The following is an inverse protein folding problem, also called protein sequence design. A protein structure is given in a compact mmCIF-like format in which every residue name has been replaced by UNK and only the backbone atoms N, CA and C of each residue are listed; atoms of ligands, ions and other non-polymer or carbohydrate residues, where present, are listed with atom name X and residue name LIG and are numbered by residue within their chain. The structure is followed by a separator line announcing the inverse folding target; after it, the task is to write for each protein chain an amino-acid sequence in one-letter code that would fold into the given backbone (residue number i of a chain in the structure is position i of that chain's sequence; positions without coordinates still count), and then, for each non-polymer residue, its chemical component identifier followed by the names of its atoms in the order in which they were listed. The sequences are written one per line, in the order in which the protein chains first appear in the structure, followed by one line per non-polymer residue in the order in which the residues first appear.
data_IF_860172750108
#
_entry.id   IF_860172750108
#
_cell.length_a   1.000
_cell.length_b   1.000
_cell.length_c   1.000
_cell.angle_alpha   90.00
_cell.angle_beta   90.00
_cell.angle_gamma   90.00
#
_symmetry.space_group_name_H-M   'P 1'
#
loop_
_entity.id
_entity.type
_entity.pdbx_description
1 polymer ?
#
# COMPACT_ATOMS: atom_id res chain seq x y z
N UNK A 1 -9.81 1.73 -30.50
CA UNK A 1 -9.67 2.36 -30.11
C UNK A 1 -8.47 2.32 -28.76
N UNK A 2 -7.50 3.32 -28.38
CA UNK A 2 -7.09 2.65 -27.05
C UNK A 2 -7.68 3.10 -25.49
N UNK A 3 -7.57 2.03 -24.90
CA UNK A 3 -8.56 2.69 -23.94
C UNK A 3 -7.95 3.57 -23.09
N UNK A 4 -8.19 4.52 -22.26
CA UNK A 4 -8.15 5.62 -21.31
C UNK A 4 -7.46 5.16 -20.10
N UNK A 5 -7.97 4.17 -19.76
CA UNK A 5 -7.63 3.57 -18.22
C UNK A 5 -8.26 2.06 -17.88
N UNK A 6 -7.50 0.98 -17.50
CA UNK A 6 -7.09 0.01 -16.71
C UNK A 6 -7.42 0.18 -15.18
N UNK A 7 -8.21 -0.44 -14.38
CA UNK A 7 -9.00 -0.57 -13.21
C UNK A 7 -9.02 -1.99 -12.71
N UNK A 8 -7.29 -2.22 -12.13
CA UNK A 8 -6.82 -3.68 -11.69
C UNK A 8 -7.88 -3.95 -10.02
N UNK A 9 -8.30 -4.40 -9.78
CA UNK A 9 -9.14 -5.51 -9.08
C UNK A 9 -8.25 -6.52 -8.82
N UNK A 10 -7.33 -6.39 -7.37
CA UNK A 10 -6.95 -8.40 -7.14
C UNK A 10 -8.15 -8.69 -6.11
N UNK A 11 -8.75 -9.82 -6.25
CA UNK A 11 -9.31 -10.84 -5.64
C UNK A 11 -9.28 -11.89 -4.93
N UNK A 12 -9.48 -11.76 -3.46
CA UNK A 12 -9.36 -13.50 -2.58
C UNK A 12 -9.75 -13.21 -2.28
N UNK A 13 -11.41 -14.84 -2.35
CA UNK A 13 -12.22 -15.00 -0.94
C UNK A 13 -12.93 -13.85 -0.58
N UNK A 14 -13.71 -12.92 -1.42
CA UNK A 14 -14.17 -11.69 -1.02
C UNK A 14 -16.03 -11.82 -1.45
N UNK A 15 -16.57 -13.21 -1.41
CA UNK A 15 -17.49 -13.45 -1.64
C UNK A 15 -18.89 -13.09 -0.31
N UNK A 16 -18.04 -12.85 0.88
CA UNK A 16 -18.85 -12.80 1.79
C UNK A 16 -19.59 -11.48 2.12
N UNK A 17 -20.51 -10.98 2.66
CA UNK A 17 -21.43 -9.47 2.98
C UNK A 17 -20.97 -8.84 2.21
N UNK A 18 -21.44 -9.42 0.62
CA UNK A 18 -21.49 -8.44 -0.54
C UNK A 18 -20.77 -6.94 -0.90
N UNK A 19 -19.04 -7.40 0.23
CA UNK A 19 -17.98 -6.17 -0.58
C UNK A 19 -18.01 -6.37 -1.81
N UNK A 20 -17.52 -7.29 -2.63
CA UNK A 20 -17.36 -7.43 -4.20
C UNK A 20 -17.82 -6.86 -4.76
N UNK A 21 -19.42 -7.16 -4.76
CA UNK A 21 -20.35 -7.12 -5.21
C UNK A 21 -20.25 -5.09 -5.26
N UNK A 22 -20.44 -4.11 -4.24
CA UNK A 22 -20.35 -3.14 -4.03
C UNK A 22 -18.92 -2.23 -4.91
N UNK A 23 -18.25 -3.04 -4.80
CA UNK A 23 -16.91 -2.59 -5.59
C UNK A 23 -16.80 -2.48 -6.99
N UNK A 24 -17.61 -4.12 -7.45
CA UNK A 24 -17.76 -3.90 -8.65
C UNK A 24 -18.87 -3.11 -9.42
N UNK A 25 -20.24 -2.49 -8.97
CA UNK A 25 -21.02 -1.54 -8.57
C UNK A 25 -20.60 -0.30 -8.67
N UNK A 26 -19.50 0.09 -7.59
CA UNK A 26 -19.17 1.24 -7.97
C UNK A 26 -18.37 1.49 -9.17
N UNK A 27 -17.31 0.29 -9.58
CA UNK A 27 -16.33 0.72 -11.05
C UNK A 27 -17.59 0.35 -12.26
N UNK A 28 -18.51 -0.02 -12.48
CA UNK A 28 -19.49 -0.67 -13.26
C UNK A 28 -20.12 1.18 -13.50
N UNK A 29 -20.73 1.91 -12.56
CA UNK A 29 -21.39 2.83 -12.32
C UNK A 29 -20.41 3.82 -12.37
N UNK A 30 -19.72 4.16 -12.87
CA UNK A 30 -18.65 5.29 -13.14
C UNK A 30 -19.36 6.39 -14.19
N UNK A 31 -18.98 7.53 -13.86
CA UNK A 31 -19.54 8.63 -15.11
C UNK A 31 -18.61 9.06 -16.05
N UNK A 32 -17.28 8.33 -16.15
CA UNK A 32 -16.73 7.98 -17.12
C UNK A 32 -17.43 7.55 -18.12
N UNK A 33 -17.74 6.28 -17.78
CA UNK A 33 -18.47 5.73 -19.06
C UNK A 33 -19.54 6.40 -19.99
N UNK A 34 -18.91 6.21 -21.47
CA UNK A 34 -19.81 7.12 -22.33
C UNK A 34 -18.19 8.30 -22.51
N UNK A 35 -17.71 8.86 -21.39
CA UNK A 35 -16.76 9.82 -21.86
C UNK A 35 -15.29 9.07 -22.62
N UNK A 36 -15.01 8.05 -21.74
CA UNK A 36 -14.11 7.12 -22.15
C UNK A 36 -14.17 5.67 -22.42
N UNK A 37 -13.42 5.09 -23.02
CA UNK A 37 -13.58 3.98 -23.03
C UNK A 37 -12.28 3.15 -22.13
N UNK A 38 -12.58 1.95 -21.26
CA UNK A 38 -11.96 1.67 -20.13
C UNK A 38 -12.33 0.61 -19.76
N UNK A 39 -11.77 -0.31 -19.06
CA UNK A 39 -11.90 -1.79 -18.77
C UNK A 39 -11.53 -1.88 -17.18
N UNK A 40 -11.83 -3.30 -17.14
CA UNK A 40 -11.46 -3.67 -15.02
C UNK A 40 -11.01 -4.57 -15.41
N UNK A 41 -10.00 -5.06 -14.90
CA UNK A 41 -9.40 -5.85 -15.03
C UNK A 41 -9.51 -7.11 -13.53
N UNK A 42 -10.22 -7.83 -13.28
CA UNK A 42 -10.11 -8.27 -12.16
C UNK A 42 -9.68 -9.83 -11.76
N UNK A 43 -8.71 -9.61 -10.91
CA UNK A 43 -7.98 -10.70 -10.82
C UNK A 43 -7.96 -11.54 -10.09
N UNK A 44 -8.46 -12.98 -10.21
CA UNK A 44 -9.19 -13.70 -9.00
C UNK A 44 -7.36 -14.64 -8.86
N UNK A 45 -7.18 -14.62 -7.34
CA UNK A 45 -5.86 -15.06 -7.05
C UNK A 45 -6.20 -15.93 -6.62
N UNK A 46 -6.53 -17.04 -6.95
CA UNK A 46 -6.87 -18.47 -6.92
C UNK A 46 -8.13 -18.42 -5.48
N UNK A 47 -9.09 -17.71 -5.37
CA UNK A 47 -10.01 -17.70 -4.53
C UNK A 47 -10.88 -18.92 -4.25
N UNK A 48 -11.24 -19.31 -3.04
CA UNK A 48 -11.80 -21.09 -2.92
C UNK A 48 -13.27 -20.74 -2.27
N UNK A 49 -13.69 -19.43 -2.38
CA UNK A 49 -15.45 -19.42 -1.93
C UNK A 49 -15.80 -18.76 -3.28
N UNK A 50 -16.88 -18.50 -3.23
CA UNK A 50 -17.63 -18.14 -4.30
C UNK A 50 -17.08 -16.90 -5.32
N UNK A 51 -15.89 -15.88 -4.77
CA UNK A 51 -15.34 -14.92 -5.58
C UNK A 51 -15.73 -15.22 -7.01
N UNK A 52 -15.01 -15.75 -7.17
CA UNK A 52 -14.88 -16.50 -9.12
C UNK A 52 -16.13 -16.77 -9.47
N UNK A 53 -16.90 -17.36 -8.66
CA UNK A 53 -18.81 -16.97 -9.80
C UNK A 53 -19.16 -15.93 -9.65
N UNK A 54 -18.82 -15.17 -8.99
CA UNK A 54 -19.23 -13.44 -8.40
C UNK A 54 -18.75 -12.55 -10.21
N UNK A 55 -17.39 -12.70 -9.88
CA UNK A 55 -16.85 -12.11 -10.98
C UNK A 55 -16.97 -12.66 -12.69
N UNK A 56 -17.15 -14.01 -12.88
CA UNK A 56 -17.80 -14.66 -13.77
C UNK A 56 -19.28 -14.08 -14.31
N UNK A 57 -20.15 -13.59 -13.46
CA UNK A 57 -21.41 -13.01 -13.69
C UNK A 57 -21.11 -12.21 -14.12
N UNK A 58 -20.36 -11.08 -13.27
CA UNK A 58 -19.73 -9.53 -13.69
C UNK A 58 -19.72 -9.77 -14.90
N UNK A 59 -18.72 -10.41 -15.55
CA UNK A 59 -18.02 -10.59 -16.90
C UNK A 59 -19.16 -10.92 -17.94
N UNK A 60 -20.13 -11.93 -17.38
CA UNK A 60 -20.56 -12.14 -18.70
C UNK A 60 -21.78 -10.91 -18.43
N UNK A 61 -22.26 -10.09 -17.83
CA UNK A 61 -23.04 -8.99 -17.92
C UNK A 61 -22.59 -7.75 -18.52
N UNK A 62 -21.23 -7.60 -18.44
CA UNK A 62 -20.73 -6.24 -18.26
C UNK A 62 -19.26 -6.36 -19.90
N UNK A 63 -19.48 -7.46 -20.64
CA UNK A 63 -18.49 -8.34 -21.28
C UNK A 63 -17.60 -7.60 -22.16
N UNK A 64 -17.65 -6.06 -22.26
CA UNK A 64 -17.05 -4.97 -23.19
C UNK A 64 -16.32 -4.71 -21.92
N UNK A 65 -16.32 -4.76 -20.75
CA UNK A 65 -15.93 -4.05 -19.50
C UNK A 65 -15.53 -4.88 -18.67
N UNK A 66 -15.76 -5.42 -18.00
CA UNK A 66 -15.19 -6.65 -17.33
C UNK A 66 -14.77 -7.26 -18.06
N UNK A 67 -13.10 -7.64 -17.47
CA UNK A 67 -12.23 -8.87 -18.01
C UNK A 67 -12.14 -9.90 -16.61
N UNK A 68 -11.78 -11.06 -16.37
CA UNK A 68 -11.54 -12.04 -15.27
C UNK A 68 -10.58 -12.45 -15.63
N UNK A 69 -9.52 -12.89 -15.05
CA UNK A 69 -8.35 -12.71 -15.43
C UNK A 69 -7.95 -14.06 -13.80
N UNK A 70 -7.91 -15.29 -14.09
CA UNK A 70 -8.22 -16.43 -12.74
C UNK A 70 -6.56 -16.97 -13.01
N UNK A 71 -5.97 -17.00 -11.65
CA UNK A 71 -4.95 -17.38 -11.19
C UNK A 71 -4.92 -18.85 -11.01
N UNK A 72 -3.81 -19.44 -11.77
CA UNK A 72 -3.89 -21.35 -11.02
C UNK A 72 -3.52 -21.04 -9.76
N UNK A 73 -2.63 -20.60 -9.07
CA UNK A 73 -1.95 -20.45 -7.73
C UNK A 73 -1.87 -19.17 -6.81
N UNK A 74 -2.31 -19.13 -6.02
CA UNK A 74 -2.66 -17.36 -5.18
C UNK A 74 -1.06 -16.89 -4.76
N UNK A 75 -0.94 -16.44 -5.50
CA UNK A 75 0.39 -14.88 -5.84
C UNK A 75 0.36 -14.02 -4.83
N UNK A 76 -0.74 -13.65 -4.30
CA UNK A 76 -0.88 -12.37 -3.13
C UNK A 76 -1.41 -11.31 -3.74
N UNK A 77 -1.11 -10.14 -3.15
CA UNK A 77 -2.20 -8.89 -3.77
C UNK A 77 -0.91 -8.58 -4.61
N UNK A 78 0.27 -8.44 -4.04
CA UNK A 78 1.29 -7.85 -5.46
C UNK A 78 1.27 -8.73 -6.56
N UNK A 79 1.56 -10.31 -6.96
CA UNK A 79 1.10 -10.85 -7.68
C UNK A 79 -0.06 -10.55 -8.87
N UNK A 80 -1.18 -10.31 -8.08
CA UNK A 80 -2.41 -10.74 -8.82
C UNK A 80 -2.15 -8.90 -9.42
N UNK A 81 -1.84 -7.75 -9.05
CA UNK A 81 -2.14 -6.89 -9.53
C UNK A 81 -0.79 -6.94 -10.68
N UNK A 82 0.09 -7.59 -10.58
CA UNK A 82 1.26 -7.88 -11.68
C UNK A 82 0.35 -8.64 -13.02
N UNK A 83 -0.56 -9.43 -12.86
CA UNK A 83 -1.09 -10.28 -13.48
C UNK A 83 -2.29 -9.36 -14.36
N UNK A 84 -2.98 -8.13 -13.69
CA UNK A 84 -3.55 -7.41 -14.42
C UNK A 84 -3.05 -6.59 -15.02
N UNK A 85 -1.66 -5.68 -14.84
CA UNK A 85 -0.68 -5.12 -15.91
C UNK A 85 -0.14 -5.95 -16.86
N UNK A 86 0.10 -7.17 -16.47
CA UNK A 86 0.36 -7.88 -18.27
C UNK A 86 -0.68 -7.42 -19.41
N UNK A 87 -1.75 -7.45 -19.06
CA UNK A 87 -3.08 -7.77 -19.80
C UNK A 87 -3.41 -5.76 -19.92
N UNK A 88 -3.26 -4.89 -19.32
CA UNK A 88 -3.74 -3.74 -19.25
C UNK A 88 -3.74 -3.03 -20.29
N UNK A 89 -4.28 -2.11 -21.27
CA UNK A 89 -4.40 -1.64 -22.23
C UNK A 89 -4.73 0.06 -22.25
N UNK A 90 -4.68 0.35 -21.05
CA UNK A 90 -5.02 1.50 -20.41
C UNK A 90 -4.08 2.53 -20.45
N UNK A 91 -4.23 3.92 -21.12
CA UNK A 91 -3.50 4.74 -20.99
C UNK A 91 -3.10 5.30 -19.87
N UNK A 92 -3.74 4.53 -18.79
CA UNK A 92 -3.55 5.50 -17.10
C UNK A 92 -3.57 3.84 -16.87
N UNK A 93 -3.51 3.61 -15.51
CA UNK A 93 -3.96 2.50 -14.43
C UNK A 93 -4.21 3.08 -13.17
N UNK A 94 -5.41 2.42 -12.78
CA UNK A 94 -5.81 2.48 -11.58
C UNK A 94 -5.91 1.23 -10.56
N UNK A 95 -5.89 1.23 -9.40
CA UNK A 95 -5.74 0.12 -8.37
C UNK A 95 -6.64 0.07 -7.71
N UNK A 96 -7.48 -0.94 -6.89
CA UNK A 96 -8.60 -1.19 -5.94
C UNK A 96 -8.96 -1.94 -5.27
N UNK A 97 -9.17 -1.70 -4.15
CA UNK A 97 -9.16 -3.26 -3.30
C UNK A 97 -10.37 -3.63 -2.80
N UNK A 98 -10.69 -4.94 -3.45
CA UNK A 98 -11.74 -5.18 -3.18
C UNK A 98 -12.90 -5.33 -2.40
N UNK A 99 -12.73 -5.17 -1.47
CA UNK A 99 -13.53 -4.69 -0.21
C UNK A 99 -13.97 -3.36 -0.31
N UNK A 100 -13.29 -2.16 -0.92
CA UNK A 100 -13.43 -0.96 -0.92
C UNK A 100 -14.52 -0.13 -2.19
N UNK A 101 -14.98 0.96 -2.03
CA UNK A 101 -15.53 1.39 -3.28
C UNK A 101 -15.49 2.69 -3.32
N UNK A 102 -15.41 3.33 -4.90
CA UNK A 102 -14.97 4.36 -5.09
C UNK A 102 -16.71 5.57 -5.07
N UNK A 103 -16.41 6.83 -5.44
CA UNK A 103 -17.63 7.73 -5.52
C UNK A 103 -18.06 7.48 -6.88
N UNK A 104 -18.88 7.50 -7.61
CA UNK A 104 -19.28 8.30 -9.02
C UNK A 104 -18.40 8.24 -10.20
N UNK A 105 -17.78 9.91 -9.45
CA UNK A 105 -17.26 10.33 -10.02
C UNK A 105 -15.89 10.57 -9.95
N UNK A 106 -15.17 9.19 -9.25
CA UNK A 106 -13.66 9.32 -8.82
C UNK A 106 -13.04 8.97 -10.30
N UNK A 107 -12.77 8.22 -11.16
CA UNK A 107 -11.87 7.97 -12.44
C UNK A 107 -12.07 9.45 -12.98
N UNK A 108 -13.32 10.10 -13.46
CA UNK A 108 -13.88 11.21 -13.66
C UNK A 108 -12.66 12.57 -13.50
N UNK A 109 -12.97 12.70 -12.17
CA UNK A 109 -11.89 13.74 -11.70
C UNK A 109 -10.95 13.56 -11.35
N UNK A 110 -10.34 12.80 -11.77
CA UNK A 110 -8.74 11.86 -11.25
C UNK A 110 -8.38 12.12 -13.20
N UNK A 111 -8.62 11.60 -14.13
CA UNK A 111 -8.11 12.19 -15.46
C UNK A 111 -8.57 13.61 -15.37
N UNK A 112 -9.40 14.11 -15.56
CA UNK A 112 -9.87 15.57 -15.99
C UNK A 112 -8.63 15.98 -15.12
N UNK A 113 -8.08 16.47 -13.55
CA UNK A 113 -7.26 16.92 -13.00
C UNK A 113 -5.62 16.28 -13.95
N UNK A 114 -5.80 15.26 -14.21
CA UNK A 114 -4.53 15.06 -15.08
C UNK A 114 -4.36 15.65 -16.51
N UNK A 115 -5.73 15.34 -17.14
CA UNK A 115 -5.29 16.30 -18.87
C UNK A 115 -5.39 18.15 -18.41
N UNK A 116 -5.78 18.53 -17.17
CA UNK A 116 -5.89 19.83 -17.11
C UNK A 116 -4.25 20.09 -16.49
N UNK A 117 -3.67 19.36 -15.97
CA UNK A 117 -2.19 19.53 -15.39
C UNK A 117 -0.62 19.46 -16.08
N UNK A 118 -1.21 17.87 -16.78
CA UNK A 118 -0.46 17.86 -17.59
C UNK A 118 0.45 17.00 -16.76
N UNK A 119 -0.41 16.17 -15.53
CA UNK A 119 0.60 15.31 -14.27
C UNK A 119 0.33 13.75 -14.61
N UNK A 120 1.03 13.16 -14.65
CA UNK A 120 1.88 11.44 -14.78
C UNK A 120 1.61 10.57 -13.36
N UNK A 121 0.96 11.30 -12.34
CA UNK A 121 0.29 10.67 -11.33
C UNK A 121 -0.62 11.61 -10.80
N UNK A 122 -1.55 10.95 -10.23
CA UNK A 122 -2.62 12.01 -10.00
C UNK A 122 -3.53 11.02 -8.74
N UNK A 123 -3.70 11.33 -7.60
CA UNK A 123 -4.36 10.80 -5.93
C UNK A 123 -5.25 11.56 -6.09
N UNK A 124 -5.82 11.23 -4.54
CA UNK A 124 -7.03 11.91 -4.16
C UNK A 124 -7.17 11.20 -2.53
N UNK A 125 -8.12 11.79 -2.01
CA UNK A 125 -8.03 11.63 -0.29
C UNK A 125 -9.00 10.78 -0.50
N UNK A 126 -9.32 9.43 1.09
CA UNK A 126 -10.61 8.65 1.44
C UNK A 126 -11.57 8.89 2.41
N UNK A 127 -12.44 8.34 2.74
CA UNK A 127 -13.36 8.06 3.98
C UNK A 127 -13.53 6.92 4.22
N UNK A 128 -13.42 6.91 5.97
CA UNK A 128 -13.37 5.62 6.43
C UNK A 128 -14.95 5.49 6.91
N UNK A 129 -15.31 4.03 6.45
CA UNK A 129 -16.45 4.04 6.48
C UNK A 129 -16.72 2.74 6.75
N UNK A 130 -18.16 2.27 7.79
CA UNK A 130 -18.30 1.01 8.83
C UNK A 130 -19.39 0.38 8.07
N UNK A 131 -20.03 0.61 7.02
CA UNK A 131 -20.90 0.06 5.85
C UNK A 131 -20.52 0.47 4.88
N UNK A 132 -21.45 0.14 3.69
CA UNK A 132 -21.83 0.69 2.66
C UNK A 132 -22.46 1.50 2.50
N UNK A 133 -22.01 2.70 2.08
CA UNK A 133 -22.71 4.12 1.80
C UNK A 133 -21.52 5.11 1.01
N UNK A 134 -22.40 5.94 0.28
CA UNK A 134 -21.89 7.00 -0.22
C UNK A 134 -21.71 8.24 0.53
N UNK A 135 -22.31 8.38 1.68
CA UNK A 135 -22.00 9.31 2.62
C UNK A 135 -20.07 9.43 2.86
N UNK A 136 -19.61 10.78 3.13
CA UNK A 136 -18.49 10.94 3.76
C UNK A 136 -18.70 10.45 5.01
N UNK A 137 -17.71 9.72 5.45
CA UNK A 137 -17.41 9.34 6.56
C UNK A 137 -16.38 10.22 7.71
N UNK A 138 -15.39 9.76 8.32
CA UNK A 138 -13.67 10.09 8.78
C UNK A 138 -12.73 10.44 7.39
N UNK A 139 -12.59 12.00 6.99
CA UNK A 139 -11.71 11.96 5.72
C UNK A 139 -10.23 11.86 6.62
N UNK A 140 -9.85 11.16 5.42
CA UNK A 140 -8.01 10.77 5.92
C UNK A 140 -7.80 11.39 4.49
N UNK A 141 -6.58 12.58 4.71
CA UNK A 141 -5.93 12.86 3.62
C UNK A 141 -4.43 11.87 3.29
N UNK A 142 -4.48 11.97 2.39
CA UNK A 142 -3.65 10.53 0.96
C UNK A 142 -2.55 11.06 1.27
N UNK A 143 -2.35 12.24 0.59
CA UNK A 143 -1.27 13.17 0.12
C UNK A 143 -1.25 14.45 0.76
N UNK A 144 -0.08 15.75 0.83
CA UNK A 144 -0.22 16.57 1.19
C UNK A 144 0.59 17.52 0.02
N UNK A 145 -0.14 18.92 0.34
CA UNK A 145 0.16 20.03 -1.11
C UNK A 145 1.55 20.00 -1.30
N UNK A 146 2.51 20.08 -0.34
CA UNK A 146 4.00 20.15 -0.39
C UNK A 146 4.42 18.57 -1.34
N UNK A 147 3.76 17.37 -1.29
CA UNK A 147 3.74 16.55 -2.34
C UNK A 147 3.47 16.96 -3.92
N UNK A 148 2.71 17.77 -4.39
CA UNK A 148 2.63 18.23 -5.65
C UNK A 148 2.75 18.89 -6.54
N UNK A 149 2.33 18.51 -7.71
CA UNK A 149 3.10 19.81 -8.22
C UNK A 149 4.18 19.22 -9.66
N UNK A 150 5.23 20.00 -9.99
CA UNK A 150 6.64 19.27 -10.75
C UNK A 150 7.19 18.73 -9.84
N UNK A 151 8.01 17.70 -9.80
CA UNK A 151 8.45 16.89 -9.00
C UNK A 151 10.31 16.74 -8.69
N UNK A 152 9.93 17.89 -7.95
CA UNK A 152 11.86 18.19 -7.80
C UNK A 152 12.37 17.04 -6.83
N UNK A 153 13.66 17.08 -6.43
CA UNK A 153 14.28 16.07 -5.88
C UNK A 153 13.68 16.06 -4.31
N UNK A 154 13.41 17.20 -3.64
CA UNK A 154 12.91 17.25 -2.32
C UNK A 154 11.51 16.79 -2.47
N UNK A 155 10.78 16.88 -3.62
CA UNK A 155 9.19 16.29 -3.22
C UNK A 155 9.59 14.77 -3.76
N UNK A 156 10.39 14.18 -4.33
CA UNK A 156 10.34 12.82 -4.23
C UNK A 156 10.64 12.35 -2.79
N UNK A 157 11.95 12.84 -2.39
CA UNK A 157 12.52 12.46 -1.11
C UNK A 157 10.98 12.41 0.36
N UNK A 158 10.29 13.34 -0.10
CA UNK A 158 8.97 13.39 1.26
C UNK A 158 7.86 12.36 0.34
N UNK A 159 7.62 12.42 -1.00
CA UNK A 159 6.54 11.15 -1.87
C UNK A 159 7.49 9.57 -1.42
N UNK A 160 8.98 9.64 -1.20
CA UNK A 160 9.64 8.14 -1.02
C UNK A 160 9.20 7.72 0.50
N UNK A 161 9.62 8.79 1.51
CA UNK A 161 8.98 8.80 2.67
C UNK A 161 7.38 8.62 3.08
N UNK A 162 6.80 9.13 2.42
CA UNK A 162 5.24 8.89 3.08
C UNK A 162 4.55 9.11 1.11
N UNK A 163 4.97 7.90 0.85
CA UNK A 163 4.19 8.01 -0.58
C UNK A 163 2.48 7.78 -0.42
N UNK A 164 1.97 7.79 0.85
CA UNK A 164 0.26 7.06 0.70
C UNK A 164 0.22 5.98 0.29
N UNK A 165 -1.30 5.89 0.05
CA UNK A 165 -1.83 4.60 -0.83
C UNK A 165 -1.65 4.61 -2.19
N UNK A 166 -1.29 3.69 -2.49
CA UNK A 166 -1.54 3.45 -3.70
C UNK A 166 -2.79 3.34 -4.36
N UNK A 167 -3.51 2.39 -4.00
CA UNK A 167 -4.85 2.67 -4.69
C UNK A 167 -6.16 3.72 -4.67
N UNK A 168 -5.20 4.46 -4.22
CA UNK A 168 -5.97 6.45 -4.01
C UNK A 168 -5.19 6.64 -5.04
N UNK A 169 -4.92 6.22 -6.40
CA UNK A 169 -3.93 7.33 -7.40
C UNK A 169 -4.52 6.57 -8.35
N UNK A 170 -4.12 7.40 -9.88
CA UNK A 170 -3.99 6.79 -11.43
C UNK A 170 -2.72 7.32 -11.48
N UNK A 171 -1.90 6.19 -12.30
CA UNK A 171 -0.60 6.37 -12.61
C UNK A 171 -0.50 6.34 -14.25
N UNK A 172 0.42 7.23 -14.73
CA UNK A 172 1.17 6.93 -16.62
C UNK A 172 1.33 5.39 -16.55
N UNK A 173 0.46 4.98 -17.46
CA UNK A 173 1.07 3.35 -17.49
C UNK A 173 1.85 3.54 -18.46
N UNK A 174 2.45 4.57 -19.52
CA UNK A 174 3.95 4.03 -20.26
C UNK A 174 5.26 4.33 -19.17
N UNK A 175 4.92 4.98 -17.95
CA UNK A 175 5.84 5.62 -16.66
C UNK A 175 6.50 4.11 -16.03
N UNK A 176 5.11 2.96 -15.76
CA UNK A 176 4.83 1.59 -15.46
C UNK A 176 6.07 1.07 -16.08
N UNK A 177 5.20 0.98 -17.43
CA UNK A 177 6.03 -0.16 -18.67
C UNK A 177 7.44 0.43 -18.89
N UNK A 178 7.90 1.35 -19.21
CA UNK A 178 9.17 1.86 -19.23
C UNK A 178 10.16 1.62 -18.81
N UNK A 179 10.03 1.75 -17.27
CA UNK A 179 10.81 1.25 -15.77
C UNK A 179 10.41 0.12 -15.38
N UNK A 180 10.13 -0.83 -15.96
CA UNK A 180 9.50 -2.40 -15.13
C UNK A 180 9.67 -2.27 -13.65
N UNK A 181 8.26 -1.54 -13.86
CA UNK A 181 7.68 -1.48 -12.32
C UNK A 181 6.63 -2.13 -11.99
N UNK A 182 6.92 -3.35 -10.99
CA UNK A 182 6.35 -4.47 -10.61
C UNK A 182 6.23 -4.33 -9.14
N UNK A 183 4.94 -5.23 -8.28
CA UNK A 183 4.85 -5.63 -7.19
C UNK A 183 5.94 -6.98 -6.86
N UNK A 184 6.41 -6.91 -5.68
CA UNK A 184 6.81 -7.65 -4.85
C UNK A 184 5.58 -9.02 -5.05
N UNK A 185 5.96 -10.11 -5.34
CA UNK A 185 4.73 -11.45 -5.21
C UNK A 185 4.90 -12.46 -3.47
N UNK A 186 4.52 -13.18 -3.52
CA UNK A 186 4.20 -14.08 -2.24
C UNK A 186 4.48 -13.13 -0.83
N UNK A 187 4.29 -12.06 -0.73
CA UNK A 187 4.32 -11.60 0.26
C UNK A 187 3.19 -10.30 0.85
N UNK A 188 3.14 -10.28 2.17
CA UNK A 188 1.80 -9.19 2.59
C UNK A 188 2.88 -7.92 2.83
N UNK A 189 2.52 -6.79 2.24
CA UNK A 189 2.88 -5.25 2.19
C UNK A 189 3.46 -4.95 0.80
N UNK A 190 3.51 -5.36 -0.15
CA UNK A 190 4.17 -4.86 -1.65
C UNK A 190 4.34 -3.76 -1.77
N UNK A 191 3.17 -3.09 -1.13
CA UNK A 191 2.89 -1.31 -1.35
C UNK A 191 3.99 -0.57 -0.55
N UNK A 192 4.79 -1.26 0.48
CA UNK A 192 5.65 -0.72 1.32
C UNK A 192 6.91 -0.83 0.62
N UNK A 193 7.02 -1.36 -0.51
CA UNK A 193 7.79 -1.56 -1.55
C UNK A 193 7.82 -0.84 -3.04
N UNK A 194 6.68 -1.15 -3.21
CA UNK A 194 6.35 -0.74 -4.65
C UNK A 194 5.85 1.01 -4.63
N UNK A 195 5.25 1.61 -3.48
CA UNK A 195 4.98 2.81 -3.08
C UNK A 195 6.01 3.52 -3.26
N UNK A 196 6.93 3.20 -2.68
CA UNK A 196 8.27 4.35 -2.60
C UNK A 196 9.24 4.45 -3.59
N UNK A 197 9.34 3.50 -3.98
CA UNK A 197 9.94 2.90 -5.48
C UNK A 197 9.60 3.69 -7.23
N UNK A 198 8.46 3.71 -6.97
CA UNK A 198 7.09 4.17 -7.95
C UNK A 198 7.32 5.65 -7.85
N UNK A 199 7.23 5.95 -6.86
CA UNK A 199 7.38 7.35 -6.20
C UNK A 199 8.47 8.28 -7.39
N UNK A 200 9.69 7.47 -7.60
CA UNK A 200 11.07 8.32 -7.87
C UNK A 200 11.15 8.05 -9.67
N UNK A 201 9.65 7.81 -10.15
CA UNK A 201 9.86 7.59 -11.70
C UNK A 201 8.88 8.83 -12.30
N UNK A 202 8.01 9.32 -11.68
CA UNK A 202 6.82 9.93 -11.94
C UNK A 202 7.92 11.67 -11.99
N UNK A 203 7.21 12.56 -12.74
CA UNK A 203 7.79 14.14 -12.95
C UNK A 203 6.80 14.95 -12.28
N UNK A 204 5.56 14.51 -12.39
CA UNK A 204 4.47 15.25 -11.82
C UNK A 204 2.89 15.01 -10.96
N UNK A 205 3.45 14.70 -10.02
CA UNK A 205 2.22 14.65 -9.26
C UNK A 205 0.82 16.01 -8.82
N UNK A 206 -0.40 15.45 -9.07
CA UNK A 206 -1.01 16.35 -8.31
C UNK A 206 -2.46 15.14 -7.47
N UNK A 207 -3.15 15.71 -6.89
CA UNK A 207 -3.91 15.38 -5.95
C UNK A 207 -5.60 16.45 -6.25
N UNK A 208 -6.78 15.78 -5.89
CA UNK A 208 -7.82 15.90 -6.00
C UNK A 208 -8.41 16.01 -4.59
N UNK A 209 -8.67 17.38 -3.76
CA UNK A 209 -8.64 17.40 -2.03
C UNK A 209 -9.94 17.08 -1.62
N UNK A 210 -10.54 15.83 -2.63
CA UNK A 210 -12.05 15.85 -2.00
C UNK A 210 -12.03 14.19 -1.70
N UNK A 211 -12.26 13.74 -0.98
CA UNK A 211 -12.66 11.45 -0.45
C UNK A 211 -13.46 10.96 -1.15
N UNK A 212 -12.93 10.62 -2.65
CA UNK A 212 -13.46 9.91 -3.56
C UNK A 212 -13.54 8.45 -3.97
N UNK A 213 -12.53 7.94 -1.93
CA UNK A 213 -12.09 6.51 -2.07
C UNK A 213 -12.86 6.11 -1.17
N UNK A 214 -13.93 4.87 -0.99
CA UNK A 214 -14.28 4.70 0.84
C UNK A 214 -13.56 3.57 1.27
N UNK A 215 -12.56 3.31 2.45
CA UNK A 215 -11.99 2.36 3.21
C UNK A 215 -13.03 1.65 3.81
N UNK A 216 -13.38 0.64 3.52
CA UNK A 216 -14.60 -0.12 4.47
C UNK A 216 -13.95 -0.50 5.55
N UNK A 217 -14.13 -0.25 6.64
CA UNK A 217 -13.67 -0.94 8.46
C UNK A 217 -13.94 -2.10 8.44
N UNK A 218 -14.03 -3.20 8.81
CA UNK A 218 -14.32 -3.88 9.21
C UNK A 218 -13.41 -5.24 10.19
N UNK A 219 -13.45 -6.01 10.87
CA UNK A 219 -12.84 -6.46 11.90
C UNK A 219 -12.29 -7.75 10.95
N UNK A 220 -12.12 -8.09 10.02
CA UNK A 220 -11.10 -9.42 9.54
C UNK A 220 -10.35 -8.78 8.53
N UNK A 221 -10.27 -7.16 8.43
CA UNK A 221 -9.33 -6.60 7.58
C UNK A 221 -7.34 -6.92 8.09
N UNK A 222 -6.71 -7.23 7.26
CA UNK A 222 -5.84 -8.05 7.42
C UNK A 222 -4.79 -7.04 8.17
N UNK A 223 -4.56 -6.02 8.38
CA UNK A 223 -4.24 -4.69 9.12
C UNK A 223 -4.42 -5.45 10.54
N UNK A 224 -5.72 -5.89 11.09
CA UNK A 224 -5.50 -6.15 12.40
C UNK A 224 -5.10 -7.39 13.36
N UNK A 225 -4.68 -8.39 12.28
CA UNK A 225 -3.89 -9.69 12.85
C UNK A 225 -2.64 -9.73 12.44
N UNK A 226 -1.90 -9.31 13.41
CA UNK A 226 -0.31 -9.29 13.70
C UNK A 226 0.30 -10.64 13.59
N UNK A 227 0.94 -11.47 12.85
CA UNK A 227 1.74 -12.52 12.85
C UNK A 227 2.95 -12.45 12.36
N UNK A 228 3.94 -13.50 13.46
CA UNK A 228 5.63 -13.43 12.60
C UNK A 228 5.56 -13.79 11.24
N UNK A 229 4.87 -14.05 10.42
CA UNK A 229 4.98 -14.30 8.77
C UNK A 229 4.70 -13.00 8.65
N UNK A 230 3.32 -12.07 9.08
CA UNK A 230 3.67 -10.93 8.26
C UNK A 230 4.54 -9.70 8.92
N UNK A 231 4.83 -10.06 10.11
CA UNK A 231 6.63 -9.26 10.63
C UNK A 231 7.38 -9.70 9.59
N UNK A 232 7.73 -10.72 9.12
CA UNK A 232 9.18 -11.23 8.33
C UNK A 232 8.82 -10.72 7.26
N UNK A 233 7.70 -10.66 6.19
CA UNK A 233 7.10 -10.43 5.10
C UNK A 233 7.60 -8.51 4.61
N UNK A 234 6.95 -7.72 6.23
CA UNK A 234 7.53 -6.55 6.36
C UNK A 234 9.10 -6.68 6.20
N UNK A 235 9.54 -7.05 6.89
CA UNK A 235 10.91 -7.22 6.78
C UNK A 235 11.59 -7.07 5.18
N UNK A 236 11.17 -8.22 4.59
CA UNK A 236 11.20 -8.53 3.36
C UNK A 236 11.12 -7.61 2.52
N UNK A 237 9.92 -7.24 2.59
CA UNK A 237 9.27 -5.50 1.55
C UNK A 237 10.50 -4.89 1.59
N UNK A 238 11.26 -4.22 2.81
CA UNK A 238 12.25 -3.32 3.14
C UNK A 238 13.73 -3.54 2.58
N UNK A 239 13.86 -5.39 2.27
CA UNK A 239 14.71 -5.58 1.82
C UNK A 239 14.82 -5.36 0.39
N UNK A 240 14.01 -6.06 -0.33
CA UNK A 240 13.57 -5.81 -2.12
C UNK A 240 13.35 -4.25 -2.25
N UNK A 241 12.62 -3.02 -1.05
CA UNK A 241 13.03 -2.06 -1.17
C UNK A 241 14.23 -1.37 -1.80
N UNK A 242 15.07 -1.95 -0.30
CA UNK A 242 16.71 -1.74 -0.66
C UNK A 242 17.52 -2.00 -1.60
N UNK A 243 17.36 -3.64 -2.30
CA UNK A 243 17.75 -3.57 -3.33
C UNK A 243 17.19 -3.47 -4.78
N UNK A 244 16.15 -2.68 -5.13
CA UNK A 244 16.00 -2.23 -5.98
C UNK A 244 16.47 -0.72 -5.90
N UNK A 245 16.53 -0.25 -4.83
CA UNK A 245 16.87 1.13 -4.74
C UNK A 245 18.36 0.86 -5.17
N UNK A 246 18.98 -0.13 -5.09
CA UNK A 246 20.57 -0.47 -4.88
C UNK A 246 20.76 -0.42 -6.60
N UNK A 247 20.10 -1.56 -7.01
CA UNK A 247 20.32 -1.85 -8.32
C UNK A 247 19.88 -1.00 -9.28
N UNK A 248 19.07 0.16 -9.39
CA UNK A 248 18.79 1.03 -9.90
C UNK A 248 19.35 2.35 -9.76
N UNK A 249 20.70 2.36 -8.86
CA UNK A 249 21.31 3.29 -8.51
C UNK A 249 20.78 4.58 -7.67
N UNK A 250 19.40 4.11 -7.21
CA UNK A 250 19.18 5.48 -5.73
C UNK A 250 19.80 6.10 -5.15
N UNK A 251 20.59 4.71 -4.61
CA UNK A 251 21.50 4.83 -3.04
C UNK A 251 22.50 6.15 -3.46
N UNK A 252 22.92 6.70 -4.19
CA UNK A 252 23.77 8.08 -4.44
C UNK A 252 23.02 9.11 -3.96
N UNK A 253 21.41 9.38 -4.29
CA UNK A 253 20.47 10.17 -4.18
C UNK A 253 19.74 10.50 -3.27
N UNK A 254 19.43 9.29 -2.76
CA UNK A 254 18.07 9.26 -1.75
C UNK A 254 18.63 8.08 -0.55
N UNK A 255 20.33 8.14 -0.55
CA UNK A 255 20.23 7.29 0.65
C UNK A 255 19.89 7.69 2.16
N UNK A 256 19.91 8.71 2.55
CA UNK A 256 18.94 8.88 3.60
C UNK A 256 17.62 8.87 4.03
N UNK A 257 17.12 8.41 2.95
CA UNK A 257 15.42 8.38 2.86
C UNK A 257 15.61 6.68 2.76
N UNK A 258 16.41 6.00 2.04
CA UNK A 258 16.08 4.69 1.51
C UNK A 258 16.81 3.88 3.23
N UNK A 259 17.73 4.78 3.62
CA UNK A 259 18.49 3.96 5.31
C UNK A 259 16.40 4.41 5.99
N UNK A 260 16.28 5.40 6.04
CA UNK A 260 14.96 5.44 6.40
C UNK A 260 14.03 4.91 6.96
N UNK A 261 13.46 4.78 5.63
CA UNK A 261 12.41 3.29 5.45
C UNK A 261 12.52 1.78 5.12
N UNK A 262 13.93 1.79 5.52
CA UNK A 262 14.52 0.74 5.58
C UNK A 262 14.35 0.41 7.07
N UNK A 263 14.98 1.00 7.91
CA UNK A 263 14.99 1.46 9.47
C UNK A 263 13.45 0.98 9.92
N UNK A 264 12.70 2.10 9.59
CA UNK A 264 11.37 1.87 9.41
C UNK A 264 10.53 0.71 9.42
N UNK A 265 10.84 -0.04 8.34
CA UNK A 265 10.09 -1.17 7.83
C UNK A 265 10.39 -2.86 8.56
N UNK A 266 11.68 -2.29 8.25
CA UNK A 266 12.29 -3.16 8.56
C UNK A 266 12.26 -3.59 10.23
N UNK A 267 12.47 -2.27 10.73
CA UNK A 267 12.96 -2.97 12.43
C UNK A 267 12.15 -1.66 13.11
N UNK A 268 11.70 -0.55 13.48
CA UNK A 268 10.92 0.13 14.12
C UNK A 268 9.53 -0.26 14.09
N UNK A 269 8.94 -0.25 12.71
CA UNK A 269 7.27 -0.94 12.97
C UNK A 269 7.19 -2.04 13.06
N UNK A 270 7.76 -3.27 12.53
CA UNK A 270 7.67 -4.38 12.37
C UNK A 270 8.43 -4.83 14.22
N UNK A 271 9.31 -4.10 15.09
CA UNK A 271 9.49 -4.37 16.27
C UNK A 271 8.60 -4.21 16.88
N UNK A 272 7.34 -3.19 17.53
CA UNK A 272 6.77 -2.75 18.04
C UNK A 272 5.25 -3.47 17.86
N UNK A 273 5.35 -4.04 16.47
CA UNK A 273 3.78 -4.71 15.75
C UNK A 273 4.08 -6.18 16.82
N UNK A 274 5.24 -6.56 16.37
CA UNK A 274 5.57 -8.05 17.09
C UNK A 274 5.38 -8.52 18.31
N UNK A 275 5.85 -7.25 19.26
CA UNK A 275 5.63 -7.21 20.81
C UNK A 275 4.76 -7.23 20.87
N UNK A 276 3.58 -6.15 20.45
CA UNK A 276 2.25 -5.45 20.57
C UNK A 276 1.19 -6.51 20.25
N UNK A 277 1.40 -7.57 19.09
CA UNK A 277 0.66 -8.26 18.41
C UNK A 277 0.70 -10.14 18.71
N UNK A 278 2.48 -10.19 18.66
CA UNK A 278 2.29 -11.96 18.32
C UNK A 278 1.87 -12.06 20.03
N UNK A 279 1.43 -13.36 20.16
CA UNK A 279 1.29 -13.46 21.54
C UNK A 279 2.19 -13.94 22.62
N UNK A 280 3.42 -15.11 21.87
CA UNK A 280 4.56 -15.18 22.33
C UNK A 280 5.94 -14.98 21.73
N UNK A 281 5.94 -13.59 21.46
CA UNK A 281 7.80 -12.80 21.02
C UNK A 281 8.45 -13.30 21.69
N UNK A 282 9.49 -13.73 20.75
CA UNK A 282 10.71 -13.91 21.13
C UNK A 282 12.00 -13.46 20.87
N UNK A 283 12.68 -13.31 21.81
CA UNK A 283 13.65 -12.96 22.24
C UNK A 283 14.89 -12.51 21.02
N UNK A 284 15.26 -13.72 20.09
CA UNK A 284 15.65 -14.11 19.10
C UNK A 284 15.26 -13.33 17.93
N UNK A 285 14.08 -13.42 17.87
CA UNK A 285 13.09 -12.09 16.72
C UNK A 285 13.84 -10.66 16.76
N UNK A 286 13.47 -9.81 18.03
CA UNK A 286 13.90 -9.02 18.56
C UNK A 286 15.59 -8.79 18.32
N UNK A 287 16.51 -9.70 18.84
CA UNK A 287 18.05 -9.57 17.66
C UNK A 287 18.07 -9.65 16.88
N UNK A 288 17.73 -10.57 15.87
CA UNK A 288 17.44 -10.34 14.72
C UNK A 288 17.28 -8.90 13.71
N UNK A 289 16.09 -8.14 14.33
CA UNK A 289 16.01 -6.95 13.63
C UNK A 289 17.05 -6.28 14.00
N UNK A 290 17.31 -6.17 14.98
CA UNK A 290 18.61 -5.12 15.51
C UNK A 290 19.48 -5.15 14.60
N UNK A 291 20.17 -6.70 14.62
CA UNK A 291 21.31 -6.99 13.89
C UNK A 291 20.77 -7.25 12.36
N UNK A 292 20.34 -6.87 11.70
CA UNK A 292 19.94 -6.95 10.67
C UNK A 292 19.91 -5.65 9.92
N UNK A 293 18.77 -4.33 11.01
CA UNK A 293 19.26 -3.29 10.81
C UNK A 293 20.48 -2.71 10.58
N UNK A 294 21.41 -2.84 11.64
CA UNK A 294 22.73 -2.36 12.15
C UNK A 294 23.78 -2.96 11.08
N UNK A 295 23.61 -4.57 9.95
CA UNK A 295 23.98 -4.66 9.22
C UNK A 295 24.44 -3.98 8.32
N UNK A 296 22.96 -3.39 7.74
CA UNK A 296 22.79 -2.70 6.29
C UNK A 296 23.08 -1.18 6.56
N UNK A 297 22.78 -0.82 8.16
CA UNK A 297 22.78 1.41 8.35
C UNK A 297 23.31 1.24 9.52
N UNK A 298 24.71 1.04 10.61
CA UNK A 298 24.95 0.61 11.49
C UNK A 298 25.07 2.09 12.12
N UNK A 299 24.53 2.82 11.72
CA UNK A 299 24.61 4.26 12.42
C UNK A 299 22.91 5.04 12.19
N UNK A 300 22.26 3.98 11.45
CA UNK A 300 20.73 4.77 11.60
C UNK A 300 20.05 5.39 12.49
N UNK A 301 20.05 5.22 13.94
CA UNK A 301 19.92 6.30 14.67
C UNK A 301 20.22 7.66 14.69
N UNK A 302 21.08 7.68 13.91
CA UNK A 302 21.93 9.21 13.23
C UNK A 302 21.57 10.06 12.16
N UNK A 303 20.28 9.21 11.49
CA UNK A 303 19.42 9.37 10.20
C UNK A 303 18.64 10.68 10.83
N UNK A 304 18.80 11.74 9.58
CA UNK A 304 17.65 12.95 10.35
C UNK A 304 16.56 12.42 10.18
N UNK A 305 15.94 11.99 9.24
CA UNK A 305 14.37 11.27 9.16
C UNK A 305 14.16 10.51 10.12
N UNK A 306 14.92 9.53 10.72
CA UNK A 306 14.80 8.79 11.84
C UNK A 306 14.24 9.36 12.95
N UNK A 307 15.63 10.47 13.46
CA UNK A 307 15.17 11.07 14.55
C UNK A 307 14.15 12.81 14.26
N UNK A 308 13.44 12.96 13.09
CA UNK A 308 12.33 14.17 13.31
C UNK A 308 11.32 12.27 13.04
N UNK A 309 10.94 11.48 12.29
CA UNK A 309 9.78 10.73 12.11
C UNK A 309 9.52 9.57 13.14
N UNK A 310 10.25 9.28 13.82
CA UNK A 310 10.39 8.06 14.75
C UNK A 310 10.10 8.61 16.07
N UNK A 311 8.87 8.37 16.57
CA UNK A 311 8.00 9.04 18.07
C UNK A 311 9.38 9.47 18.82
N UNK A 312 9.49 9.50 20.44
CA UNK A 312 10.61 10.28 20.92
C UNK A 312 10.84 8.52 22.33
N UNK A 313 9.49 8.32 22.56
CA UNK A 313 9.62 7.15 23.29
C UNK A 313 9.93 5.73 22.27
N UNK A 314 9.75 5.66 21.21
CA UNK A 314 10.09 4.44 20.06
C UNK A 314 12.27 4.65 20.37
N UNK A 315 11.94 5.83 20.13
CA UNK A 315 13.43 6.18 20.31
C UNK A 315 14.35 5.84 21.25
N UNK A 316 13.67 5.81 22.69
CA UNK A 316 14.21 5.81 23.76
C UNK A 316 14.92 4.18 23.77
N UNK A 317 13.22 3.56 23.28
CA UNK A 317 13.18 2.08 23.35
C UNK A 317 14.18 1.27 22.59
N UNK A 318 14.23 1.92 21.54
CA UNK A 318 15.35 1.76 20.72
C UNK A 318 16.97 1.52 20.60
N UNK A 319 16.84 2.87 21.58
CA UNK A 319 18.36 2.63 22.12
C UNK A 319 18.43 2.20 23.21
N UNK A 320 17.62 1.14 23.96
CA UNK A 320 17.83 0.50 25.11
C UNK A 320 18.21 -0.60 24.54
N UNK A 321 17.57 -0.74 23.70
CA UNK A 321 18.04 -2.27 22.92
C UNK A 321 19.02 -2.52 22.59
N UNK A 322 19.67 -1.32 21.62
CA UNK A 322 21.22 -0.96 21.50
C UNK A 322 22.05 -1.29 22.53
N UNK A 323 21.65 -1.14 23.55
CA UNK A 323 22.47 -1.11 24.98
C UNK A 323 22.65 -2.84 25.05
N UNK A 324 21.06 -3.30 25.60
CA UNK A 324 21.07 -5.05 25.61
C UNK A 324 19.79 -5.09 25.32
N UNK A 325 19.47 -5.78 24.63
CA UNK A 325 17.97 -6.67 23.63
C UNK A 325 17.61 -7.36 25.34
N UNK A 326 18.28 -8.30 25.75
CA UNK A 326 17.85 -8.64 27.12
C UNK A 326 16.97 -8.23 27.86
N UNK A 327 17.27 -6.78 28.53
CA UNK A 327 17.31 -5.71 29.23
C UNK A 327 15.97 -5.24 28.47
N UNK A 328 16.14 -4.93 27.42
CA UNK A 328 14.87 -4.28 26.42
C UNK A 328 13.57 -4.69 26.28
N UNK A 329 13.71 -6.52 26.32
CA UNK A 329 12.52 -7.48 26.04
C UNK A 329 11.76 -7.40 27.41
N UNK A 330 12.35 -7.65 28.62
CA UNK A 330 12.02 -7.67 29.73
C UNK A 330 11.26 -6.76 30.18
N UNK A 331 12.43 -5.63 30.05
CA UNK A 331 11.39 -4.25 30.11
C UNK A 331 9.84 -3.75 29.63
N UNK A 332 10.19 -4.06 28.57
CA UNK A 332 8.91 -4.06 27.51
C UNK A 332 7.92 -5.23 27.70
N UNK A 333 8.01 -6.41 28.03
CA UNK A 333 7.01 -7.54 28.49
C UNK A 333 6.43 -7.06 29.70
N UNK A 334 6.94 -6.99 30.85
CA UNK A 334 6.50 -6.20 32.24
C UNK A 334 5.69 -5.08 31.87
N UNK A 335 6.35 -3.94 31.22
CA UNK A 335 5.23 -3.00 31.23
C UNK A 335 4.46 -3.11 30.12
N UNK A 336 4.02 -3.69 29.08
CA UNK A 336 2.97 -4.54 28.52
C UNK A 336 2.09 -5.14 29.09
N UNK A 337 2.48 -5.85 30.22
CA UNK A 337 1.66 -6.77 31.42
C UNK A 337 0.64 -5.63 31.95
N UNK A 338 1.42 -4.22 32.64
CA UNK A 338 0.99 -3.71 33.58
C UNK A 338 -0.30 -2.97 32.75
N UNK A 339 -0.31 -2.25 31.65
CA UNK A 339 -0.95 -2.11 30.23
C UNK A 339 -1.63 -2.82 30.30
N UNK A 340 -2.04 -4.02 30.48
CA UNK A 340 -2.87 -5.03 30.05
C UNK A 340 -3.65 -5.31 31.25
N UNK A 341 -3.14 -5.22 32.13
CA UNK A 341 -4.20 -5.03 33.81
C UNK A 341 -4.77 -3.85 34.10
N UNK A 342 -4.08 -3.30 33.61
CA UNK A 342 -5.05 -1.19 33.61
C UNK A 342 -5.97 -1.45 32.54
N UNK A 343 -6.18 -2.16 31.57
CA UNK A 343 -7.23 -2.10 30.58
C UNK A 343 -8.31 -2.88 30.93
N UNK A 344 -7.98 -3.78 31.69
CA UNK A 344 -9.29 -4.98 32.11
C UNK A 344 -10.02 -4.58 33.04
N UNK A 345 -9.41 -3.26 33.78
CA UNK A 345 -10.33 -2.70 35.32
C UNK A 345 -11.08 -1.43 34.39
#
# INVERSE_FOLDING_TARGET
MSKKLSIIVPVYNMAAEGKLNYCLDSLVGQTIRGLYDYEILCVDDASTDASLEILLDYEKRYPELIHVIPNAVNLRQGGAKNEGLKVAQGEWIGFIDSDDWVSPDYYEKLLQKAEETGADLVGCDYSLVDHHTFEVGKVIVNNTPEQTGELTKEKHEILFIRPGSMVLKIYRHSVIRENCLDFPEHIFYEDNCAGPLWSLYFRHFERVEEPLYYYYQHEVSTVHHITEEKCRDRMRAAELLYTECRNRGFLTEYKEQIEYRFTELYYAITLFSYLSGVKKPKLSFVIELRLGTEKHFPEFDKNPYYLQYTGPEEQKLIAMQKKSDLRFFVYYRLRQFVWNLRASD
#
